data_IF_079549455191
#
_entry.id   IF_079549455191
#
_cell.length_a   1.000
_cell.length_b   1.000
_cell.length_c   1.000
_cell.angle_alpha   90.00
_cell.angle_beta   90.00
_cell.angle_gamma   90.00
#
_symmetry.space_group_name_H-M   'P 1'
#
loop_
_entity.id
_entity.type
_entity.pdbx_description
1 polymer ?
#
# COMPACT_ATOMS: atom_id res chain seq x y z
N UNK A 1 18.20 -2.22 -7.42
CA UNK A 1 16.75 -2.44 -7.07
C UNK A 1 15.75 -1.61 -7.82
N UNK A 2 15.23 -2.12 -8.95
CA UNK A 2 14.35 -0.98 -9.75
C UNK A 2 13.01 -1.05 -9.16
N UNK A 3 12.41 -0.38 -8.59
CA UNK A 3 10.85 -0.01 -8.43
C UNK A 3 9.93 0.22 -9.56
N UNK A 4 9.25 -0.96 -9.43
CA UNK A 4 7.77 -1.05 -10.74
C UNK A 4 6.60 0.26 -9.71
N UNK A 5 6.16 0.92 -10.47
CA UNK A 5 4.54 1.40 -9.71
C UNK A 5 3.40 0.82 -10.60
N UNK A 6 2.63 -0.04 -10.24
CA UNK A 6 1.31 -0.18 -10.86
C UNK A 6 0.45 0.57 -10.54
N UNK A 7 -0.30 0.92 -11.28
CA UNK A 7 -1.84 2.16 -11.03
C UNK A 7 -2.65 1.57 -12.10
N UNK A 8 -3.76 2.15 -11.43
CA UNK A 8 -5.11 1.59 -12.29
C UNK A 8 -6.40 2.20 -11.93
N UNK A 9 -7.21 1.93 -12.60
CA UNK A 9 -8.68 2.56 -12.01
C UNK A 9 -9.53 1.51 -10.52
N UNK A 10 -9.84 2.13 -9.64
CA UNK A 10 -10.25 1.19 -8.22
C UNK A 10 -10.76 -0.10 -9.27
N UNK A 11 -10.87 -1.24 -8.41
CA UNK A 11 -11.59 -2.15 -8.87
C UNK A 11 -10.74 -2.86 -10.24
N UNK A 12 -9.46 -2.33 -10.97
CA UNK A 12 -9.10 -3.13 -11.97
C UNK A 12 -8.05 -4.30 -11.97
N UNK A 13 -8.20 -4.89 -10.51
CA UNK A 13 -7.50 -5.95 -10.50
C UNK A 13 -5.78 -5.31 -10.05
N UNK A 14 -5.49 -4.53 -9.58
CA UNK A 14 -4.04 -4.34 -8.99
C UNK A 14 -3.45 -4.90 -7.72
N UNK A 15 -4.82 -4.85 -6.53
CA UNK A 15 -4.09 -5.61 -5.40
C UNK A 15 -4.17 -7.36 -5.72
N UNK A 16 -5.35 -7.77 -6.81
CA UNK A 16 -4.96 -9.32 -7.08
C UNK A 16 -3.48 -9.29 -7.69
N UNK A 17 -2.73 -8.72 -8.66
CA UNK A 17 -1.89 -9.01 -9.44
C UNK A 17 -0.58 -8.78 -8.19
N UNK A 18 -0.49 -7.64 -7.18
CA UNK A 18 -0.05 -7.03 -6.08
C UNK A 18 0.25 -8.30 -5.45
N UNK A 19 -0.93 -9.19 -5.18
CA UNK A 19 -0.90 -10.79 -4.67
C UNK A 19 0.01 -12.18 -5.49
N UNK A 20 -0.41 -12.04 -6.53
CA UNK A 20 0.26 -12.80 -7.35
C UNK A 20 1.85 -12.81 -7.59
N UNK A 21 2.21 -11.45 -7.85
CA UNK A 21 3.84 -11.10 -7.67
C UNK A 21 4.53 -11.46 -6.11
N UNK A 22 3.78 -11.13 -5.33
CA UNK A 22 4.33 -11.92 -3.74
C UNK A 22 4.19 -13.09 -3.67
N UNK A 23 3.09 -13.85 -4.48
CA UNK A 23 3.27 -15.69 -4.40
C UNK A 23 4.80 -15.59 -5.29
N UNK A 24 4.27 -15.55 -6.36
CA UNK A 24 5.84 -15.27 -7.07
C UNK A 24 7.07 -15.03 -6.23
N UNK A 25 7.04 -14.44 -5.11
CA UNK A 25 8.05 -14.26 -4.54
C UNK A 25 9.13 -12.52 -4.71
N UNK A 26 8.19 -11.69 -5.10
CA UNK A 26 8.69 -10.35 -5.66
C UNK A 26 8.27 -9.73 -4.33
N UNK A 27 9.43 -8.77 -4.20
CA UNK A 27 9.13 -7.64 -2.85
C UNK A 27 7.98 -6.85 -3.30
N UNK A 28 6.86 -7.07 -2.64
CA UNK A 28 5.58 -5.77 -2.76
C UNK A 28 5.42 -5.28 -1.55
N UNK A 29 4.84 -3.98 -2.13
CA UNK A 29 4.42 -2.95 -1.00
C UNK A 29 3.05 -3.01 -1.23
N UNK A 30 2.40 -3.22 -0.15
CA UNK A 30 0.69 -3.06 0.20
C UNK A 30 0.55 -1.56 -0.25
N UNK A 31 -1.15 -1.25 -0.50
CA UNK A 31 -2.06 -0.17 -0.49
C UNK A 31 -1.90 0.56 1.02
N UNK A 32 -1.18 1.89 1.37
CA UNK A 32 -1.68 2.07 2.76
C UNK A 32 -2.61 2.75 2.81
N UNK A 33 -4.04 3.28 1.98
CA UNK A 33 -4.92 3.81 2.18
C UNK A 33 -5.89 2.50 2.61
N UNK A 34 -5.79 1.08 2.04
CA UNK A 34 -6.57 -0.18 1.98
C UNK A 34 -6.11 -0.15 3.54
N UNK A 35 -5.15 -0.21 4.43
CA UNK A 35 -4.69 -0.65 5.31
C UNK A 35 -5.39 0.28 6.54
N UNK A 36 -4.96 1.68 6.35
CA UNK A 36 -5.71 2.63 6.83
C UNK A 36 -7.14 2.84 7.26
N UNK A 37 -7.87 2.41 6.27
CA UNK A 37 -9.48 2.56 6.53
C UNK A 37 -9.61 1.01 7.10
N UNK A 38 -9.40 -0.24 6.95
CA UNK A 38 -9.48 -1.36 7.71
C UNK A 38 -9.24 -1.14 9.28
N UNK A 39 -7.81 -0.29 9.82
CA UNK A 39 -7.95 -0.33 11.04
C UNK A 39 -8.92 1.26 11.55
N UNK A 40 -8.84 1.80 10.56
CA UNK A 40 -10.38 2.99 11.13
C UNK A 40 -11.55 1.93 11.38
N UNK A 41 -11.90 1.17 10.41
CA UNK A 41 -13.56 0.37 10.59
C UNK A 41 -12.93 -0.58 11.77
N UNK A 42 -12.37 -1.16 12.01
CA UNK A 42 -11.89 -2.16 13.54
C UNK A 42 -11.43 -1.09 14.42
N UNK A 43 -11.35 0.04 14.60
CA UNK A 43 -11.16 0.78 15.70
C UNK A 43 -12.53 1.88 15.43
N UNK A 44 -13.54 1.58 14.98
CA UNK A 44 -14.84 1.93 15.30
C UNK A 44 -15.08 3.82 14.92
N UNK A 45 -13.96 3.67 14.01
CA UNK A 45 -13.93 5.13 13.75
C UNK A 45 -15.03 5.47 12.16
N UNK A 46 -15.88 6.54 11.92
CA UNK A 46 -16.27 6.74 10.90
C UNK A 46 -15.49 6.64 9.66
N UNK A 47 -16.74 7.08 8.13
CA UNK A 47 -15.97 6.56 6.68
C UNK A 47 -15.18 8.38 7.22
N UNK A 48 -13.84 7.95 6.25
CA UNK A 48 -12.52 9.61 6.36
C UNK A 48 -13.52 10.67 5.38
N UNK A 49 -14.53 10.47 4.53
CA UNK A 49 -15.16 10.75 3.59
C UNK A 49 -16.50 11.67 4.66
N UNK A 50 -16.59 11.64 5.62
CA UNK A 50 -17.86 12.06 6.37
C UNK A 50 -17.99 13.76 6.71
N UNK A 51 -16.40 14.15 7.27
CA UNK A 51 -16.14 15.84 7.30
C UNK A 51 -14.17 15.88 6.80
N UNK A 52 -14.41 17.38 5.91
CA UNK A 52 -13.76 17.81 5.37
C UNK A 52 -12.43 18.02 6.35
N UNK A 53 -12.50 17.86 7.72
CA UNK A 53 -11.42 17.77 8.61
C UNK A 53 -11.16 16.29 8.80
N UNK A 54 -11.64 15.21 8.82
CA UNK A 54 -11.36 13.90 9.03
C UNK A 54 -10.89 13.33 7.73
N UNK A 55 -11.22 13.96 6.64
CA UNK A 55 -10.36 13.65 4.93
C UNK A 55 -9.03 14.34 5.29
N UNK A 56 -8.63 15.41 5.30
CA UNK A 56 -7.52 15.52 6.07
C UNK A 56 -6.56 15.52 7.02
N UNK A 57 -7.92 15.18 8.38
CA UNK A 57 -6.53 14.28 8.88
C UNK A 57 -6.05 13.05 7.86
N UNK A 58 -7.30 12.21 7.55
CA UNK A 58 -7.05 10.67 6.44
C UNK A 58 -5.81 10.98 5.85
N UNK A 59 -5.73 11.93 5.16
CA UNK A 59 -4.80 12.23 3.80
C UNK A 59 -3.35 12.45 4.50
N UNK A 60 -3.50 13.14 5.81
CA UNK A 60 -1.96 13.47 6.40
C UNK A 60 -1.39 12.25 6.79
N UNK A 61 -2.07 11.16 7.61
CA UNK A 61 -1.65 10.22 7.90
C UNK A 61 -1.64 8.77 6.64
N UNK A 62 -2.50 9.07 5.97
CA UNK A 62 -1.96 8.49 4.47
C UNK A 62 -0.51 8.86 4.15
N UNK A 63 -0.33 10.00 4.12
CA UNK A 63 0.94 10.34 3.35
C UNK A 63 1.92 10.27 4.52
N UNK A 64 2.05 10.30 5.55
CA UNK A 64 3.40 10.11 6.85
C UNK A 64 3.46 8.36 6.49
N UNK A 65 2.62 8.16 6.30
CA UNK A 65 2.93 5.98 6.54
C UNK A 65 3.03 5.86 4.94
N UNK A 66 2.86 6.24 4.23
CA UNK A 66 3.13 6.22 2.94
C UNK A 66 4.51 6.18 2.45
N UNK A 67 4.91 7.55 3.22
CA UNK A 67 6.42 7.69 2.97
C UNK A 67 7.46 6.77 3.65
N UNK A 68 6.79 6.43 4.67
CA UNK A 68 7.99 5.73 6.00
C UNK A 68 8.05 4.71 5.57
N UNK A 69 6.59 3.77 4.77
CA UNK A 69 6.47 2.49 3.94
C UNK A 69 7.50 2.41 3.04
N UNK A 70 7.59 3.49 2.12
CA UNK A 70 8.13 3.69 0.95
C UNK A 70 9.54 3.73 1.12
N UNK A 71 9.90 4.22 2.23
CA UNK A 71 11.39 4.63 2.55
C UNK A 71 12.20 3.36 3.24
N UNK A 72 11.38 2.67 4.19
CA UNK A 72 12.06 1.31 4.64
C UNK A 72 11.71 0.10 3.65
N UNK A 73 10.81 0.48 2.56
CA UNK A 73 10.91 -0.66 1.46
C UNK A 73 12.20 0.11 0.41
N UNK A 74 12.82 0.88 -0.05
CA UNK A 74 13.62 1.38 -0.41
C UNK A 74 14.94 1.17 0.11
N UNK A 75 15.16 1.25 1.55
CA UNK A 75 16.08 1.35 2.23
C UNK A 75 16.60 0.01 2.14
N UNK A 76 15.82 -0.85 2.72
CA UNK A 76 15.92 -1.91 2.97
C UNK A 76 16.41 -3.37 1.81
N UNK A 77 16.41 -2.76 0.58
CA UNK A 77 16.40 -3.57 -0.58
C UNK A 77 14.99 -4.34 -0.78
N UNK A 78 13.97 -4.09 -0.39
CA UNK A 78 12.65 -4.52 -0.32
C UNK A 78 12.46 -5.99 0.09
N UNK A 79 13.38 -6.26 1.54
CA UNK A 79 13.17 -7.29 2.68
C UNK A 79 12.29 -6.65 3.34
N UNK A 80 11.15 -6.66 2.64
CA UNK A 80 9.92 -6.99 3.81
C UNK A 80 9.00 -8.45 3.21
N UNK A 81 9.41 -9.41 4.16
CA UNK A 81 8.21 -10.51 4.43
C UNK A 81 8.18 -10.94 6.15
N UNK A 82 7.66 -10.79 6.52
CA UNK A 82 6.97 -11.39 8.12
C UNK A 82 6.54 -12.44 7.95
N UNK A 83 6.64 -13.72 7.10
CA UNK A 83 5.88 -14.48 7.04
C UNK A 83 6.27 -15.93 5.96
N UNK A 84 6.97 -15.02 4.73
CA UNK A 84 7.26 -16.32 3.62
C UNK A 84 8.62 -16.29 3.22
N UNK A 85 9.69 -17.24 3.25
CA UNK A 85 11.05 -17.13 3.02
C UNK A 85 11.59 -15.92 2.12
N UNK A 86 12.72 -15.63 2.46
CA UNK A 86 13.74 -14.56 1.72
C UNK A 86 13.81 -15.89 -0.08
N UNK A 87 13.56 -14.66 -0.91
CA UNK A 87 14.29 -14.88 -2.27
C UNK A 87 15.46 -13.73 -2.32
N UNK A 88 16.46 -14.37 -1.81
CA UNK A 88 17.77 -13.36 -2.19
C UNK A 88 18.23 -13.17 -3.82
N UNK A 89 17.86 -11.62 -3.90
CA UNK A 89 18.28 -11.23 -5.45
C UNK A 89 17.15 -10.81 -6.16
N UNK A 90 15.47 -10.36 -5.71
CA UNK A 90 15.21 -9.49 -6.15
C UNK A 90 15.80 -8.43 -6.49
N UNK A 91 15.78 -7.92 -7.55
CA UNK A 91 16.44 -6.86 -8.37
C UNK A 91 14.94 -6.01 -8.50
N UNK A 92 14.01 -6.42 -8.04
CA UNK A 92 12.26 -5.49 -8.75
C UNK A 92 11.61 -6.04 -7.26
N UNK A 93 10.78 -4.35 -7.04
CA UNK A 93 9.89 -4.06 -6.26
C UNK A 93 8.65 -3.42 -6.58
N UNK A 94 7.87 -3.58 -6.24
CA UNK A 94 6.15 -3.48 -6.80
C UNK A 94 5.44 -2.84 -5.66
N UNK A 95 4.85 -1.50 -5.67
CA UNK A 95 4.29 -0.28 -4.92
C UNK A 95 2.80 -0.21 -6.22
N UNK A 96 1.80 -0.82 -4.85
CA UNK A 96 0.42 -0.40 -5.19
C UNK A 96 -0.19 1.27 -5.38
N UNK A 97 -0.11 1.90 -6.11
CA UNK A 97 -1.09 3.03 -5.99
C UNK A 97 -2.31 3.25 -7.00
N UNK A 98 -3.14 3.61 -6.22
CA UNK A 98 -4.14 4.32 -6.79
C UNK A 98 -4.07 5.96 -6.78
N UNK A 99 -4.42 6.57 -7.81
CA UNK A 99 -4.70 8.09 -7.94
C UNK A 99 -6.21 8.39 -7.09
N UNK A 100 -6.95 7.60 -6.93
CA UNK A 100 -8.34 8.02 -6.52
C UNK A 100 -9.43 7.05 -5.26
N UNK A 101 -8.44 6.18 -4.69
CA UNK A 101 -8.94 5.33 -3.87
C UNK A 101 -9.75 6.21 -2.59
N UNK A 102 -9.01 7.30 -2.53
CA UNK A 102 -10.09 8.05 -1.97
C UNK A 102 -11.67 8.79 -2.04
N UNK A 103 -12.17 8.30 -3.53
CA UNK A 103 -13.24 8.50 -3.33
C UNK A 103 -14.30 7.03 -3.69
N UNK A 104 -13.48 6.00 -3.27
CA UNK A 104 -14.39 5.00 -3.87
C UNK A 104 -15.25 4.25 -2.38
N UNK A 105 -14.95 4.79 -1.55
CA UNK A 105 -15.35 4.11 0.08
C UNK A 105 -15.74 5.42 0.47
#
# INVERSE_FOLDING_TARGET
MTINVITGAPCSGKTTLVGLLRDEGFAVLEETAFELINERKDGGRGNPHESREELIEFEKELFARQKEKEWEFVSYGGKMSKNNGMIEGTKHGFLDRSLVDVLAY
#
